data_IF_189732140430
#
_entry.id   IF_189732140430
#
_cell.length_a   1.000
_cell.length_b   1.000
_cell.length_c   1.000
_cell.angle_alpha   90.00
_cell.angle_beta   90.00
_cell.angle_gamma   90.00
#
_symmetry.space_group_name_H-M   'P 1'
#
loop_
_entity.id
_entity.type
_entity.pdbx_description
1 polymer ?
#
# COMPACT_ATOMS: atom_id res chain seq x y z
N UNK A 1 10.39 4.35 -12.01
CA UNK A 1 8.73 4.02 -12.19
C UNK A 1 7.94 4.85 -12.51
N UNK A 2 7.22 4.37 -13.96
CA UNK A 2 6.09 5.57 -14.62
C UNK A 2 5.06 5.85 -13.92
N UNK A 3 4.58 6.95 -14.43
CA UNK A 3 2.97 7.97 -13.76
C UNK A 3 2.38 6.08 -13.70
N UNK A 4 2.39 5.21 -15.13
CA UNK A 4 1.52 4.05 -15.39
C UNK A 4 1.92 2.85 -14.76
N UNK A 5 2.72 2.63 -14.34
CA UNK A 5 3.21 1.99 -13.32
C UNK A 5 2.96 2.14 -11.79
N UNK A 6 3.02 3.46 -11.10
CA UNK A 6 2.11 3.58 -10.18
C UNK A 6 0.95 3.38 -9.84
N UNK A 7 0.31 4.00 -11.07
CA UNK A 7 -1.23 3.70 -10.90
C UNK A 7 -1.59 2.00 -11.11
N UNK A 8 -0.95 1.50 -11.84
CA UNK A 8 -1.20 -0.12 -11.46
C UNK A 8 -0.28 -0.73 -10.18
N UNK A 9 0.38 -0.64 -9.94
CA UNK A 9 0.50 -1.08 -8.40
C UNK A 9 -0.20 -0.42 -7.15
N UNK A 10 -0.98 0.66 -7.38
CA UNK A 10 -2.23 1.28 -6.56
C UNK A 10 -3.14 0.26 -6.79
N UNK A 11 -3.57 -0.07 -7.96
CA UNK A 11 -4.12 -0.39 -8.12
C UNK A 11 -4.40 -2.01 -7.85
N UNK A 12 -3.25 -2.90 -7.45
CA UNK A 12 -3.28 -4.28 -7.57
C UNK A 12 -3.22 -4.19 -6.24
N UNK A 13 -2.61 -3.42 -5.65
CA UNK A 13 -2.79 -3.03 -4.15
C UNK A 13 -4.17 -3.83 -3.85
N UNK A 14 -4.58 -4.90 -2.75
CA UNK A 14 -5.92 -5.42 -1.95
C UNK A 14 -6.61 -3.84 -1.52
N UNK A 15 -5.39 -3.12 -0.71
CA UNK A 15 -6.53 -2.25 0.09
C UNK A 15 -6.32 -1.01 -0.47
N UNK A 16 -7.92 -0.51 -0.12
CA UNK A 16 -8.87 1.03 -0.51
C UNK A 16 -8.60 0.90 -2.20
N UNK A 17 -8.60 0.58 -3.55
CA UNK A 17 -8.64 0.75 -4.72
C UNK A 17 -9.52 1.81 -4.98
N UNK A 18 -11.20 1.28 -3.78
CA UNK A 18 -12.39 1.97 -4.39
C UNK A 18 -12.27 3.29 -3.46
N UNK A 19 -10.86 3.80 -2.78
CA UNK A 19 -11.01 5.14 -1.76
C UNK A 19 -9.86 5.90 -2.74
N UNK A 20 -8.89 5.52 -3.70
CA UNK A 20 -8.50 6.39 -4.55
C UNK A 20 -8.93 6.67 -5.90
N UNK A 21 -10.30 7.63 -6.06
CA UNK A 21 -11.03 8.30 -6.79
C UNK A 21 -9.65 8.67 -8.18
N UNK A 22 -9.58 8.00 -9.53
CA UNK A 22 -9.53 9.01 -10.43
C UNK A 22 -7.91 9.19 -10.52
N UNK A 23 -7.17 7.78 -10.20
CA UNK A 23 -5.67 8.12 -9.76
C UNK A 23 -5.23 8.97 -11.26
N UNK A 24 -5.61 8.87 -12.19
CA UNK A 24 -5.27 9.62 -13.61
C UNK A 24 -4.95 10.80 -13.39
N UNK A 25 -5.96 11.92 -12.43
CA UNK A 25 -5.67 13.12 -12.05
C UNK A 25 -4.41 13.44 -11.21
N UNK A 26 -3.97 12.39 -10.41
CA UNK A 26 -2.81 12.61 -9.25
C UNK A 26 -1.66 13.11 -10.07
N UNK A 27 -0.88 13.94 -9.52
CA UNK A 27 0.73 14.53 -9.85
C UNK A 27 0.97 13.52 -9.07
N UNK A 28 2.54 13.06 -9.89
CA UNK A 28 3.33 12.04 -9.63
C UNK A 28 3.82 11.60 -7.71
N UNK A 29 3.82 13.12 -7.27
CA UNK A 29 4.10 13.28 -5.55
C UNK A 29 2.99 12.25 -4.79
N UNK A 30 1.69 13.20 -5.27
CA UNK A 30 0.57 12.30 -4.82
C UNK A 30 0.39 10.92 -4.71
N UNK A 31 0.67 10.54 -5.98
CA UNK A 31 1.15 9.04 -6.53
C UNK A 31 1.96 8.06 -5.34
N UNK A 32 2.72 8.70 -5.76
CA UNK A 32 4.44 8.58 -4.55
C UNK A 32 3.85 8.08 -3.19
N UNK A 33 2.87 8.88 -2.14
CA UNK A 33 2.24 9.19 -1.38
C UNK A 33 1.39 8.47 -1.00
N UNK A 34 0.55 8.34 -1.58
CA UNK A 34 -0.64 6.79 -1.97
C UNK A 34 0.50 5.35 -1.75
N UNK A 35 1.38 5.56 -2.46
CA UNK A 35 2.20 4.06 -2.42
C UNK A 35 3.33 3.93 -1.00
N UNK A 36 3.50 5.18 -0.93
CA UNK A 36 3.92 4.89 0.45
C UNK A 36 2.81 4.33 1.51
N UNK A 37 1.81 5.39 1.72
CA UNK A 37 1.23 4.74 2.77
C UNK A 37 0.47 2.75 2.34
N UNK A 38 0.33 2.76 1.40
CA UNK A 38 -0.03 1.15 1.00
C UNK A 38 1.10 0.31 1.53
N UNK A 39 2.87 0.58 1.51
CA UNK A 39 3.55 0.11 1.80
C UNK A 39 3.97 -0.22 3.05
N UNK A 40 3.55 1.26 4.30
CA UNK A 40 3.90 1.27 5.31
C UNK A 40 2.57 0.22 5.84
N UNK A 41 1.49 0.45 5.58
CA UNK A 41 0.64 -0.25 5.37
C UNK A 41 0.49 -2.29 6.02
N UNK A 42 1.66 -2.36 4.74
CA UNK A 42 1.65 -4.02 4.52
C UNK A 42 2.45 -4.31 6.02
N UNK A 43 3.95 -3.28 6.51
CA UNK A 43 4.71 -3.30 7.10
C UNK A 43 4.08 -3.95 8.25
N UNK A 44 3.52 -2.90 9.05
CA UNK A 44 2.47 -2.60 10.11
C UNK A 44 1.84 -4.44 9.92
N UNK A 45 1.16 -4.80 9.10
CA UNK A 45 0.64 -6.20 8.84
C UNK A 45 1.34 -7.20 9.39
N UNK A 46 2.28 -7.03 8.47
CA UNK A 46 3.57 -7.97 8.73
C UNK A 46 4.30 -8.06 10.09
N UNK A 47 4.44 -7.16 10.61
CA UNK A 47 4.94 -6.52 12.40
C UNK A 47 3.71 -7.52 13.24
N UNK A 48 2.41 -7.45 12.70
CA UNK A 48 1.65 -7.94 13.83
C UNK A 48 1.60 -9.18 13.58
N UNK A 49 1.47 -10.12 12.39
CA UNK A 49 1.72 -11.09 12.38
C UNK A 49 2.58 -11.82 13.00
N UNK A 50 3.99 -11.43 12.74
CA UNK A 50 5.16 -11.83 13.10
C UNK A 50 5.24 -11.79 15.15
N UNK A 51 4.56 -11.04 15.48
CA UNK A 51 4.62 -10.53 17.16
C UNK A 51 3.82 -12.07 17.41
N UNK A 52 2.32 -12.12 16.45
CA UNK A 52 1.43 -13.00 17.01
C UNK A 52 1.96 -14.59 17.06
N UNK A 53 2.73 -14.49 16.16
CA UNK A 53 3.49 -15.90 15.96
C UNK A 53 4.97 -16.59 17.30
N UNK A 54 5.46 -14.94 17.41
CA UNK A 54 6.20 -15.29 18.25
C UNK A 54 6.25 -15.55 19.84
N UNK A 55 4.90 -14.71 19.56
CA UNK A 55 4.29 -14.94 21.43
C UNK A 55 3.13 -16.14 21.43
N UNK A 56 2.41 -16.56 20.12
CA UNK A 56 1.39 -17.64 20.17
C UNK A 56 2.62 -19.28 20.48
N UNK A 57 3.47 -19.32 20.07
CA UNK A 57 5.09 -20.33 20.10
C UNK A 57 5.14 -20.25 21.31
N UNK A 58 4.85 -19.54 22.42
CA UNK A 58 5.82 -19.32 23.99
C UNK A 58 4.52 -20.60 24.94
#
# INVERSE_FOLDING_TARGET
MTKKDKIAFIKSSKRKTHVYNNLDRYTDQQLNDVIREIVQGLIRESEIIANAYINGYR
#
